data_IF_054532586129
#
_entry.id   IF_054532586129
#
_cell.length_a   1.000
_cell.length_b   1.000
_cell.length_c   1.000
_cell.angle_alpha   90.00
_cell.angle_beta   90.00
_cell.angle_gamma   90.00
#
_symmetry.space_group_name_H-M   'P 1'
#
loop_
_entity.id
_entity.type
_entity.pdbx_description
1 polymer ?
#
# COMPACT_ATOMS: atom_id res chain seq x y z
N UNK A 1 23.23 -5.74 1.79
CA UNK A 1 21.99 -5.50 1.98
C UNK A 1 21.71 -7.30 1.30
N UNK A 2 20.63 -7.75 1.42
CA UNK A 2 20.16 -8.92 0.60
C UNK A 2 19.54 -9.05 -1.07
N UNK A 3 20.59 -9.27 -1.61
CA UNK A 3 20.46 -9.69 -2.97
C UNK A 3 20.18 -11.18 -3.05
N UNK A 4 18.88 -11.34 -3.98
CA UNK A 4 18.38 -12.48 -4.15
C UNK A 4 16.43 -12.64 -3.68
N UNK A 5 15.73 -14.03 -4.13
CA UNK A 5 14.93 -14.20 -4.12
C UNK A 5 14.38 -14.04 -2.08
N UNK A 6 13.88 -13.47 -1.82
CA UNK A 6 12.21 -13.68 -0.52
C UNK A 6 11.28 -14.13 -0.60
N UNK A 7 11.14 -14.65 -0.04
CA UNK A 7 9.61 -14.99 0.33
C UNK A 7 8.87 -14.99 1.26
N UNK A 8 7.61 -14.53 1.74
CA UNK A 8 6.96 -14.38 2.92
C UNK A 8 5.43 -14.67 2.92
N UNK A 9 5.30 -15.82 3.87
CA UNK A 9 3.71 -15.94 3.91
C UNK A 9 3.20 -15.07 5.39
N UNK A 10 2.06 -14.57 5.47
CA UNK A 10 1.41 -13.84 6.48
C UNK A 10 0.25 -14.66 6.59
N UNK A 11 -0.39 -14.66 7.58
CA UNK A 11 -2.02 -15.11 8.53
C UNK A 11 -2.11 -14.41 9.58
N UNK A 12 -3.50 -13.73 9.20
CA UNK A 12 -4.53 -12.92 10.12
C UNK A 12 -5.43 -13.43 10.29
N UNK A 13 -5.89 -13.88 11.71
CA UNK A 13 -7.00 -14.19 12.32
C UNK A 13 -7.80 -13.05 12.96
N UNK A 14 -8.74 -12.58 12.32
CA UNK A 14 -9.50 -11.76 13.45
C UNK A 14 -11.05 -11.88 13.64
N UNK A 15 -11.64 -12.02 14.92
CA UNK A 15 -12.81 -12.19 15.24
C UNK A 15 -13.46 -11.05 15.78
N UNK A 16 -14.67 -10.30 14.74
CA UNK A 16 -15.17 -9.03 15.15
C UNK A 16 -16.98 -9.35 15.96
N UNK A 17 -16.60 -8.90 17.04
CA UNK A 17 -18.32 -8.96 17.95
C UNK A 17 -18.78 -7.32 17.76
N UNK A 18 -19.75 -7.47 17.62
CA UNK A 18 -20.98 -6.03 17.60
C UNK A 18 -21.87 -6.09 18.82
N UNK A 19 -21.85 -5.81 20.00
CA UNK A 19 -22.83 -5.47 20.88
C UNK A 19 -24.28 -4.39 20.16
N UNK A 20 -24.89 -5.37 19.72
CA UNK A 20 -26.00 -4.72 18.86
C UNK A 20 -26.92 -3.70 19.90
N UNK A 21 -27.26 -2.64 19.88
CA UNK A 21 -27.97 -2.40 20.75
C UNK A 21 -29.90 -2.45 20.51
N UNK A 22 -30.51 -2.95 21.14
CA UNK A 22 -31.26 -3.02 20.65
C UNK A 22 -32.56 -2.24 20.18
N UNK A 23 -31.88 -1.22 19.54
CA UNK A 23 -32.50 0.11 18.66
C UNK A 23 -31.96 0.28 18.05
N UNK A 24 -31.13 -0.15 17.22
CA UNK A 24 -30.61 -0.06 15.72
C UNK A 24 -31.98 -0.77 14.92
N UNK A 25 -32.21 -0.04 13.84
CA UNK A 25 -33.74 -0.45 12.97
C UNK A 25 -32.92 -1.77 12.38
N UNK A 26 -33.42 -3.04 11.90
CA UNK A 26 -33.36 -4.25 11.61
C UNK A 26 -33.39 -4.24 10.49
N UNK A 27 -32.82 -3.27 9.55
CA UNK A 27 -32.90 -2.98 8.28
C UNK A 27 -31.98 -2.05 7.20
N UNK A 28 -30.77 -2.07 8.45
CA UNK A 28 -29.37 -1.75 7.91
C UNK A 28 -28.67 -2.69 6.95
N UNK A 29 -28.33 -2.43 5.52
CA UNK A 29 -27.89 -3.64 5.51
C UNK A 29 -26.27 -3.80 5.73
N UNK A 30 -25.69 -5.06 6.01
CA UNK A 30 -24.37 -4.94 5.99
C UNK A 30 -24.12 -5.20 8.00
N UNK A 31 -24.78 -5.03 8.50
CA UNK A 31 -24.77 -5.30 9.79
C UNK A 31 -24.74 -7.07 10.05
N UNK A 32 -23.64 -7.28 10.93
CA UNK A 32 -23.32 -8.79 11.34
C UNK A 32 -22.85 -8.23 12.54
N UNK A 33 -23.92 -9.68 13.73
CA UNK A 33 -23.47 -9.61 14.98
C UNK A 33 -22.04 -10.23 15.60
N UNK A 34 -21.23 -10.80 14.13
CA UNK A 34 -20.55 -11.71 14.84
C UNK A 34 -19.70 -12.39 13.15
N UNK A 35 -18.23 -11.82 13.17
CA UNK A 35 -17.89 -12.64 11.99
C UNK A 35 -16.17 -12.84 12.06
N UNK A 36 -15.97 -13.68 11.45
CA UNK A 36 -14.89 -14.27 11.64
C UNK A 36 -13.98 -13.66 10.25
N UNK A 37 -12.69 -13.28 9.92
CA UNK A 37 -11.97 -13.10 8.62
C UNK A 37 -10.58 -13.97 8.95
N UNK A 38 -10.40 -14.90 8.25
CA UNK A 38 -9.13 -14.91 7.90
C UNK A 38 -8.35 -14.29 6.32
N UNK A 39 -7.45 -13.88 6.67
CA UNK A 39 -6.43 -13.17 5.71
C UNK A 39 -5.24 -14.19 5.43
N UNK A 40 -5.09 -14.83 3.93
CA UNK A 40 -3.70 -14.97 4.03
C UNK A 40 -2.92 -14.35 2.72
N UNK A 41 -1.78 -13.88 3.34
CA UNK A 41 -0.94 -13.58 2.24
C UNK A 41 0.51 -13.44 1.86
N UNK A 42 0.72 -14.29 0.53
CA UNK A 42 2.06 -14.42 -0.19
C UNK A 42 2.47 -13.60 -0.36
N UNK A 43 3.65 -13.21 -0.33
CA UNK A 43 4.78 -12.30 -0.97
C UNK A 43 6.24 -13.06 -1.82
N UNK A 44 6.44 -12.56 -2.50
CA UNK A 44 7.58 -13.27 -3.16
C UNK A 44 8.38 -11.59 -4.09
N UNK A 45 9.70 -11.87 -3.46
CA UNK A 45 10.47 -10.08 -3.67
C UNK A 45 11.44 -11.05 -4.55
N UNK A 46 12.40 -10.20 -5.09
CA UNK A 46 13.70 -10.46 -5.65
C UNK A 46 14.32 -8.76 -6.19
N UNK A 47 15.12 -8.65 -4.52
CA UNK A 47 15.40 -7.03 -5.16
C UNK A 47 16.41 -7.40 -5.24
N UNK A 48 17.25 -6.47 -6.34
CA UNK A 48 18.87 -6.28 -6.52
C UNK A 48 19.11 -4.73 -6.29
N UNK A 49 20.05 -4.50 -5.12
CA UNK A 49 19.99 -3.25 -4.66
C UNK A 49 21.77 -3.01 -4.58
N UNK A 50 21.92 -2.00 -5.37
CA UNK A 50 23.63 -1.54 -5.38
C UNK A 50 23.67 -0.32 -4.67
N UNK A 51 24.93 0.53 -4.66
CA UNK A 51 24.90 1.88 -4.20
C UNK A 51 24.39 2.79 -5.35
N UNK A 52 24.42 2.84 -7.05
CA UNK A 52 23.83 3.66 -7.15
C UNK A 52 22.01 3.32 -7.70
N UNK A 53 21.63 2.05 -8.00
CA UNK A 53 20.72 1.79 -8.21
C UNK A 53 19.77 0.76 -7.46
N UNK A 54 18.69 0.57 -7.31
CA UNK A 54 17.83 -0.80 -6.91
C UNK A 54 16.96 -0.93 -7.86
N UNK A 55 16.37 -2.83 -8.07
CA UNK A 55 15.07 -2.74 -8.76
C UNK A 55 14.70 -4.12 -7.79
N UNK A 56 13.14 -4.09 -7.64
CA UNK A 56 12.48 -4.01 -6.80
C UNK A 56 11.28 -5.16 -7.41
N UNK A 57 10.85 -6.14 -7.90
CA UNK A 57 10.07 -6.57 -8.39
C UNK A 57 9.67 -7.54 -7.42
N UNK A 58 8.02 -7.39 -7.39
CA UNK A 58 7.00 -8.08 -6.17
C UNK A 58 6.14 -9.01 -6.45
N UNK A 59 5.91 -9.62 -6.41
CA UNK A 59 4.39 -10.43 -6.74
C UNK A 59 3.55 -11.02 -5.43
N UNK A 60 2.43 -10.48 -4.99
CA UNK A 60 2.03 -10.96 -3.89
C UNK A 60 0.80 -11.63 -4.03
N UNK A 61 -0.11 -12.29 -3.39
CA UNK A 61 -1.31 -13.01 -3.49
C UNK A 61 -1.83 -12.83 -2.28
N UNK A 62 -3.23 -12.15 -2.02
CA UNK A 62 -3.88 -12.11 -0.88
C UNK A 62 -5.41 -12.44 -0.99
N UNK A 63 -5.24 -13.80 0.01
CA UNK A 63 -6.83 -14.52 -0.03
C UNK A 63 -7.01 -14.20 1.18
N UNK A 64 -8.97 -13.39 1.27
CA UNK A 64 -9.62 -13.32 2.51
C UNK A 64 -10.89 -14.31 2.19
N UNK A 65 -10.94 -14.70 3.45
CA UNK A 65 -12.12 -15.82 3.61
C UNK A 65 -13.15 -15.13 5.22
N UNK A 66 -14.10 -15.29 4.76
CA UNK A 66 -15.50 -14.21 6.02
C UNK A 66 -16.15 -15.64 6.45
N UNK A 67 -17.04 -15.86 7.34
CA UNK A 67 -17.64 -16.53 8.57
C UNK A 67 -18.00 -15.34 9.16
N UNK A 68 -19.48 -15.11 8.70
CA UNK A 68 -20.46 -14.01 9.28
C UNK A 68 -21.64 -14.77 9.59
N UNK A 69 -21.98 -14.39 11.02
CA UNK A 69 -23.61 -14.60 11.17
C UNK A 69 -24.22 -13.53 11.25
N UNK A 70 -25.08 -13.72 9.65
CA UNK A 70 -26.10 -12.04 9.46
C UNK A 70 -27.12 -12.06 10.41
N UNK A 71 -27.45 -11.05 10.49
CA UNK A 71 -28.39 -10.70 11.53
C UNK A 71 -29.62 -10.68 10.91
N UNK A 72 -29.61 -10.66 9.92
CA UNK A 72 -31.27 -10.70 8.90
C UNK A 72 -31.37 -11.90 8.08
N UNK A 73 -32.54 -12.39 8.30
CA UNK A 73 -32.49 -13.54 7.10
C UNK A 73 -32.86 -13.10 5.63
N UNK A 74 -32.25 -13.90 4.70
CA UNK A 74 -32.02 -13.03 3.37
C UNK A 74 -30.72 -12.62 2.79
N UNK A 75 -29.70 -11.71 3.80
CA UNK A 75 -28.28 -11.73 3.00
C UNK A 75 -27.43 -12.91 2.62
N UNK A 76 -26.94 -12.70 1.72
CA UNK A 76 -26.05 -13.23 1.09
C UNK A 76 -24.62 -13.42 2.00
N UNK A 77 -24.34 -14.90 1.71
CA UNK A 77 -23.17 -14.68 2.94
C UNK A 77 -21.73 -14.32 2.61
N UNK A 78 -21.47 -14.14 3.27
CA UNK A 78 -19.90 -12.62 3.36
C UNK A 78 -19.11 -13.72 2.43
N UNK A 79 -18.55 -13.13 1.40
CA UNK A 79 -17.82 -14.18 0.15
C UNK A 79 -16.28 -13.61 0.68
N UNK A 80 -15.22 -14.45 0.01
CA UNK A 80 -13.71 -14.27 0.38
C UNK A 80 -13.86 -13.75 -0.86
N UNK A 81 -12.56 -13.64 -1.16
CA UNK A 81 -11.90 -13.42 -2.54
C UNK A 81 -10.54 -13.74 -2.43
N UNK A 82 -9.54 -13.65 -4.09
CA UNK A 82 -7.97 -13.95 -4.01
C UNK A 82 -7.80 -13.20 -5.17
N UNK A 83 -6.69 -12.02 -4.20
CA UNK A 83 -6.40 -11.02 -5.63
C UNK A 83 -5.08 -11.37 -5.73
N UNK A 84 -3.79 -11.32 -6.69
CA UNK A 84 -2.90 -11.20 -7.56
C UNK A 84 -2.45 -9.60 -7.35
N UNK A 85 -1.41 -8.78 -6.88
CA UNK A 85 -1.01 -8.13 -7.43
C UNK A 85 0.81 -7.96 -7.66
N UNK A 86 0.85 -7.30 -8.88
CA UNK A 86 2.49 -7.42 -9.30
C UNK A 86 2.84 -5.85 -9.28
N UNK A 87 3.97 -5.89 -8.49
CA UNK A 87 4.77 -4.38 -8.46
C UNK A 87 6.38 -4.84 -8.96
N UNK A 88 6.63 -3.11 -9.50
CA UNK A 88 8.26 -2.83 -9.52
C UNK A 88 8.31 -1.56 -9.35
N UNK A 89 9.20 -1.64 -7.83
CA UNK A 89 9.82 -0.61 -7.44
C UNK A 89 11.08 -0.12 -8.46
N UNK A 90 11.52 0.75 -8.84
CA UNK A 90 13.00 0.94 -8.99
C UNK A 90 13.55 2.48 -8.95
N UNK A 91 14.76 2.81 -8.30
CA UNK A 91 15.57 3.90 -8.29
C UNK A 91 16.88 3.92 -8.29
N UNK A 92 17.19 5.15 -8.76
CA UNK A 92 18.51 5.66 -8.79
C UNK A 92 18.73 6.30 -7.46
N UNK A 93 20.51 6.20 -7.48
CA UNK A 93 20.90 7.52 -6.52
C UNK A 93 21.98 7.82 -6.82
N UNK A 94 22.57 9.21 -6.77
CA UNK A 94 23.36 9.96 -7.51
C UNK A 94 23.61 10.75 -6.56
N UNK A 95 25.12 11.12 -6.07
CA UNK A 95 25.59 12.07 -5.03
C UNK A 95 26.57 12.66 -5.61
N UNK A 96 27.10 14.10 -5.42
CA UNK A 96 27.99 14.93 -5.95
C UNK A 96 28.49 15.56 -3.93
N UNK A 97 29.67 15.99 -4.16
CA UNK A 97 30.10 17.24 -3.01
C UNK A 97 29.37 18.66 -3.81
N UNK A 98 28.89 19.46 -2.68
CA UNK A 98 28.26 20.27 -2.90
C UNK A 98 29.07 21.46 -2.28
N UNK A 99 30.43 21.79 -2.28
CA UNK A 99 30.83 23.24 -1.91
C UNK A 99 30.65 24.40 -2.10
N UNK A 100 29.76 25.11 -2.84
CA UNK A 100 29.38 26.13 -3.35
C UNK A 100 28.16 26.42 -2.52
N UNK A 101 27.02 25.22 -1.84
CA UNK A 101 26.16 25.54 -0.98
C UNK A 101 26.88 25.93 0.78
N UNK A 102 28.12 25.67 0.64
CA UNK A 102 28.60 25.66 2.04
C UNK A 102 28.61 27.27 2.54
N UNK A 103 28.77 28.01 2.17
CA UNK A 103 27.99 29.57 2.30
C UNK A 103 27.24 29.74 3.02
N UNK A 104 25.74 28.94 2.77
CA UNK A 104 24.36 28.84 2.84
C UNK A 104 24.14 27.60 3.58
N UNK A 105 24.50 26.77 4.25
CA UNK A 105 23.71 25.55 5.32
C UNK A 105 25.84 24.71 5.41
N UNK A 106 27.02 25.15 5.61
CA UNK A 106 28.11 25.03 5.65
C UNK A 106 28.92 24.48 5.25
N UNK A 107 29.80 23.84 5.77
CA UNK A 107 30.70 22.90 4.89
C UNK A 107 30.71 22.21 5.18
N UNK A 108 31.23 21.42 3.65
CA UNK A 108 31.01 19.66 3.61
C UNK A 108 29.55 19.08 3.24
N UNK A 109 28.95 19.91 2.22
CA UNK A 109 27.86 19.63 1.69
C UNK A 109 27.73 18.30 0.98
N UNK A 110 26.75 17.10 0.88
CA UNK A 110 26.32 16.62 0.12
C UNK A 110 25.38 16.80 -0.62
N UNK A 111 25.03 16.68 -2.18
CA UNK A 111 23.73 16.99 -2.67
C UNK A 111 23.59 15.48 -2.88
N UNK A 112 22.39 14.20 -2.98
CA UNK A 112 21.55 13.56 -3.54
C UNK A 112 20.80 13.73 -4.27
N UNK A 113 20.50 12.90 -5.49
CA UNK A 113 19.29 12.91 -6.28
C UNK A 113 18.45 11.44 -6.80
N UNK A 114 17.62 11.34 -6.03
CA UNK A 114 17.11 9.62 -5.99
C UNK A 114 15.45 10.11 -6.66
N UNK A 115 15.89 9.59 -8.13
CA UNK A 115 14.52 9.81 -8.73
C UNK A 115 14.73 7.88 -8.68
N UNK A 116 12.99 8.11 -8.79
CA UNK A 116 12.00 6.84 -8.01
C UNK A 116 10.68 6.36 -8.93
N UNK A 117 10.87 5.41 -8.81
CA UNK A 117 9.09 4.98 -10.31
C UNK A 117 8.91 3.59 -9.79
N UNK A 118 7.77 3.30 -9.57
CA UNK A 118 6.79 2.57 -9.03
C UNK A 118 5.48 1.90 -9.88
N UNK A 119 5.60 0.50 -10.44
CA UNK A 119 4.57 0.65 -11.43
C UNK A 119 3.32 -0.70 -10.54
N UNK A 120 2.63 -0.80 -10.48
CA UNK A 120 1.72 -1.79 -9.62
C UNK A 120 0.71 -1.89 -11.22
N UNK A 121 0.45 -3.26 -10.83
CA UNK A 121 -0.67 -3.99 -10.95
C UNK A 121 -1.68 -4.99 -10.58
N UNK A 122 -2.93 -4.93 -10.04
CA UNK A 122 -4.13 -5.35 -9.34
C UNK A 122 -5.10 -5.39 -9.88
N UNK A 123 -5.77 -6.97 -11.01
CA UNK A 123 -6.60 -6.95 -11.35
C UNK A 123 -7.97 -6.97 -10.66
N UNK A 124 -9.16 -6.11 -11.10
CA UNK A 124 -10.39 -5.94 -10.56
C UNK A 124 -10.79 -7.37 -10.14
N UNK A 125 -11.05 -7.31 -9.18
CA UNK A 125 -11.90 -8.22 -8.64
C UNK A 125 -13.01 -7.64 -7.41
N UNK A 126 -14.43 -8.25 -7.87
CA UNK A 126 -15.61 -7.68 -7.24
C UNK A 126 -15.71 -8.19 -5.97
N UNK A 127 -15.81 -7.10 -4.86
CA UNK A 127 -15.58 -7.18 -3.57
C UNK A 127 -16.99 -6.56 -2.84
N UNK A 128 -17.91 -6.40 -3.75
CA UNK A 128 -19.15 -5.55 -3.38
C UNK A 128 -20.23 -6.30 -2.06
N UNK A 129 -19.87 -7.64 -1.94
CA UNK A 129 -20.54 -8.37 -1.04
C UNK A 129 -19.38 -9.08 0.01
N UNK A 130 -18.38 -8.31 0.36
CA UNK A 130 -17.19 -8.47 1.35
C UNK A 130 -17.68 -7.52 2.50
N UNK A 131 -17.54 -8.26 3.77
CA UNK A 131 -17.85 -6.82 5.08
C UNK A 131 -16.46 -5.74 4.87
N UNK A 132 -17.22 -4.96 5.36
CA UNK A 132 -16.13 -3.42 5.73
C UNK A 132 -16.09 -3.52 7.03
N UNK A 133 -15.00 -3.89 8.25
CA UNK A 133 -14.91 -3.74 9.45
C UNK A 133 -13.72 -2.63 9.83
N UNK A 134 -12.29 -2.89 9.37
CA UNK A 134 -11.16 -2.17 9.92
C UNK A 134 -10.64 -1.49 8.50
N UNK A 135 -11.21 -1.38 7.42
CA UNK A 135 -10.51 -1.00 6.36
C UNK A 135 -11.17 0.74 5.86
N UNK A 136 -10.47 1.51 5.58
CA UNK A 136 -10.85 2.87 5.41
C UNK A 136 -9.80 3.69 4.29
N UNK A 137 -9.84 3.97 3.75
CA UNK A 137 -9.41 4.59 2.39
C UNK A 137 -7.80 5.77 3.20
N UNK A 138 -7.18 5.18 2.33
CA UNK A 138 -5.34 5.69 2.67
C UNK A 138 -5.48 7.06 2.08
N UNK A 139 -4.94 8.38 3.51
CA UNK A 139 -4.93 9.49 3.23
C UNK A 139 -4.29 9.98 1.73
N UNK A 140 -4.35 10.80 1.22
CA UNK A 140 -3.40 11.14 0.03
C UNK A 140 -1.96 12.41 0.80
N UNK A 141 -1.11 11.61 0.55
CA UNK A 141 0.59 12.17 0.78
C UNK A 141 2.00 11.72 0.20
N UNK A 142 2.84 12.59 0.31
CA UNK A 142 4.32 11.92 -0.27
C UNK A 142 4.27 10.34 0.06
N UNK A 143 4.17 10.17 1.26
CA UNK A 143 4.57 9.03 1.60
C UNK A 143 3.13 7.61 0.88
N UNK A 144 2.34 7.94 0.87
CA UNK A 144 0.72 7.73 0.10
C UNK A 144 0.76 7.13 -0.89
N UNK A 145 2.03 7.71 -2.46
CA UNK A 145 1.23 8.39 -3.37
C UNK A 145 2.38 6.92 -4.03
N UNK A 146 3.00 5.67 -3.39
CA UNK A 146 3.52 4.92 -3.93
C UNK A 146 3.30 3.85 -3.14
N UNK A 147 1.87 3.22 -2.74
CA UNK A 147 1.73 2.38 -1.97
C UNK A 147 0.57 1.65 -3.15
N UNK A 148 0.84 0.37 -2.64
CA UNK A 148 0.15 -0.98 -3.95
C UNK A 148 -0.94 -0.66 -4.01
N UNK A 149 -1.16 -0.66 -2.35
CA UNK A 149 -3.44 -0.50 -1.99
C UNK A 149 -3.78 0.78 -1.83
N UNK A 150 -4.76 1.37 -2.35
CA UNK A 150 -5.24 2.97 -1.62
C UNK A 150 -6.01 2.82 -0.29
N UNK A 151 -6.44 1.61 -0.09
CA UNK A 151 -6.90 1.44 1.18
C UNK A 151 -5.77 0.58 2.73
N UNK A 152 -6.20 1.43 3.32
CA UNK A 152 -5.52 0.66 4.94
C UNK A 152 -6.70 -0.46 5.45
N UNK A 153 -6.00 -1.44 6.13
CA UNK A 153 -6.63 -2.55 6.60
C UNK A 153 -6.82 -3.58 5.98
N UNK A 154 -7.62 -4.88 5.86
CA UNK A 154 -7.68 -6.07 5.31
C UNK A 154 -9.20 -6.41 4.61
N UNK A 155 -10.43 -5.62 4.76
CA UNK A 155 -11.21 -5.84 4.14
C UNK A 155 -11.49 -5.72 2.48
N UNK A 156 -10.14 -4.79 2.01
CA UNK A 156 -10.50 -3.90 0.36
C UNK A 156 -8.87 -3.88 0.09
N UNK A 157 -8.64 -4.63 -1.40
CA UNK A 157 -7.55 -4.28 -2.37
C UNK A 157 -8.30 -3.51 -3.72
N UNK A 158 -7.71 -2.58 -3.45
CA UNK A 158 -7.75 -1.56 -4.99
C UNK A 158 -6.94 -2.98 -5.97
N UNK A 159 -8.40 -2.56 -7.06
CA UNK A 159 -7.58 -2.80 -8.47
C UNK A 159 -6.86 -1.80 -8.81
N UNK A 160 -5.51 -1.88 -9.72
CA UNK A 160 -4.62 -0.90 -10.17
C UNK A 160 -4.04 -1.27 -11.41
N UNK A 161 -3.79 0.08 -12.36
CA UNK A 161 -2.86 -0.39 -12.72
C UNK A 161 -2.53 1.42 -13.14
N UNK A 162 -1.45 1.56 -12.64
CA UNK A 162 -1.10 2.66 -12.18
C UNK A 162 0.83 2.76 -12.42
N UNK A 163 1.16 3.91 -12.58
CA UNK A 163 2.86 4.15 -12.52
C UNK A 163 2.90 5.95 -11.47
N UNK A 164 3.82 5.56 -10.58
CA UNK A 164 4.30 6.45 -9.90
C UNK A 164 5.70 6.98 -9.85
N UNK A 165 5.53 7.66 -10.32
CA UNK A 165 7.27 8.68 -10.33
C UNK A 165 7.49 9.67 -9.56
N UNK A 166 8.82 9.74 -9.11
CA UNK A 166 9.33 11.35 -8.42
C UNK A 166 10.32 10.91 -8.21
N UNK A 167 11.34 12.54 -8.03
CA UNK A 167 12.23 12.74 -7.68
C UNK A 167 12.67 13.46 -6.27
N UNK A 168 13.44 13.12 -5.65
CA UNK A 168 13.50 13.41 -4.44
C UNK A 168 15.18 14.01 -4.63
N UNK A 169 15.25 15.42 -3.60
CA UNK A 169 16.63 15.72 -3.90
C UNK A 169 17.04 16.39 -1.75
N UNK A 170 17.67 15.75 -1.79
CA UNK A 170 18.48 15.75 -0.40
C UNK A 170 19.85 17.00 -0.17
N UNK A 171 20.18 17.63 0.81
CA UNK A 171 21.62 18.40 0.82
C UNK A 171 21.62 17.76 2.48
N UNK A 172 22.74 17.03 2.43
CA UNK A 172 23.07 16.38 4.07
C UNK A 172 24.50 16.81 4.37
N UNK A 173 24.96 17.34 5.73
CA UNK A 173 26.16 17.68 6.12
C UNK A 173 26.95 16.04 6.35
N UNK A 174 28.17 15.93 5.19
CA UNK A 174 29.45 15.25 4.78
C UNK A 174 29.60 14.51 6.34
N UNK A 175 29.96 15.27 7.42
CA UNK A 175 30.59 15.35 8.58
C UNK A 175 29.81 14.48 9.42
N UNK A 176 28.30 14.87 9.59
CA UNK A 176 27.47 14.96 11.01
C UNK A 176 26.55 13.50 10.16
N UNK A 177 26.37 13.73 8.96
CA UNK A 177 25.00 12.88 8.39
C UNK A 177 23.55 13.71 8.54
N UNK A 178 23.78 14.80 9.51
CA UNK A 178 22.29 15.83 9.57
C UNK A 178 21.94 16.12 7.92
N UNK A 179 20.97 15.83 7.80
CA UNK A 179 19.67 16.15 6.57
C UNK A 179 19.55 18.01 7.16
N UNK A 180 19.98 18.25 6.14
CA UNK A 180 19.55 19.95 6.04
C UNK A 180 18.56 20.64 5.34
N UNK A 181 18.16 20.15 4.20
CA UNK A 181 16.82 19.87 3.16
C UNK A 181 16.98 19.08 2.51
N UNK A 182 15.79 18.80 2.56
CA UNK A 182 14.83 17.92 1.25
C UNK A 182 13.67 18.55 0.59
N UNK A 183 13.67 18.08 -0.62
CA UNK A 183 12.70 18.50 -1.57
C UNK A 183 11.84 17.00 -2.26
N UNK A 184 11.11 17.04 -2.17
CA UNK A 184 10.46 15.26 -2.63
C UNK A 184 9.36 15.90 -3.75
N UNK A 185 9.37 15.72 -5.18
CA UNK A 185 8.62 15.99 -6.03
C UNK A 185 7.55 14.46 -6.34
N UNK A 186 6.73 13.91 -6.64
CA UNK A 186 5.82 13.12 -7.31
C UNK A 186 4.79 13.46 -8.07
N UNK A 187 4.48 12.24 -8.98
CA UNK A 187 3.03 12.08 -9.98
C UNK A 187 2.81 10.91 -9.99
N UNK A 188 1.43 10.10 -9.47
CA UNK A 188 1.32 9.20 -10.41
C UNK A 188 0.43 9.48 -11.37
N UNK A 189 0.29 8.54 -12.31
CA UNK A 189 -0.74 8.44 -13.65
C UNK A 189 -1.17 7.23 -13.33
N UNK A 190 -2.57 6.50 -13.11
CA UNK A 190 -3.33 5.82 -13.23
C UNK A 190 -3.93 5.57 -15.06
N UNK A 191 -3.56 4.62 -15.07
CA UNK A 191 -4.01 3.68 -16.90
C UNK A 191 -5.28 3.43 -16.99
N UNK A 192 -6.22 2.95 -15.48
CA UNK A 192 -7.62 1.90 -16.06
C UNK A 192 -7.93 2.71 -14.57
N UNK A 193 -8.96 3.62 -14.67
CA UNK A 193 -10.10 3.94 -13.38
C UNK A 193 -9.87 2.74 -12.35
N UNK A 194 -9.88 2.96 -11.77
CA UNK A 194 -10.37 2.50 -10.28
C UNK A 194 -11.70 1.80 -9.96
N UNK A 195 -12.13 0.33 -9.66
CA UNK A 195 -13.69 0.18 -10.24
C UNK A 195 -13.97 -0.36 -8.39
N UNK A 196 -12.84 -0.65 -7.27
CA UNK A 196 -13.33 -1.23 -6.13
C UNK A 196 -13.11 0.28 -5.08
N UNK A 197 -14.07 0.45 -4.72
CA UNK A 197 -14.22 1.97 -3.54
C UNK A 197 -14.45 0.90 -1.89
N UNK A 198 -14.36 1.71 -1.16
CA UNK A 198 -14.49 1.51 -0.03
C UNK A 198 -15.94 0.44 0.27
N UNK A 199 -16.88 0.49 -0.10
CA UNK A 199 -18.21 -0.04 0.24
C UNK A 199 -18.89 -0.78 -0.84
N UNK A 200 -17.55 -1.33 -1.46
CA UNK A 200 -17.64 -2.02 -2.70
C UNK A 200 -16.82 -1.46 -3.62
N UNK A 201 -18.26 -1.67 -4.93
CA UNK A 201 -17.94 -0.99 -6.07
C UNK A 201 -18.43 0.20 -5.96
N UNK A 202 -17.48 1.36 -7.42
CA UNK A 202 -17.79 2.76 -7.37
C UNK A 202 -18.94 2.73 -8.63
#
# INVERSE_FOLDING_TARGET
LPTGPTSMVSTDFTRFSYNIASSIPNTAPGIFSQADRTVVKGVLEYPTITPGYYIRPKLSLQSNSYSATAYQPGYLPAQGFLIPTASLDTGLAFERDAFEMGSFFGQNMLLSLEPRALYVYTPYVNQANTPLFDTADQGFGIGQIYSENTFIGNDRVSDSNKVTVGLTSRITESNTGAERAVITLAQQQQFTAQQVGLTGNI
#
